data_IF_983670072512
#
_entry.id   IF_983670072512
#
_cell.length_a   1.000
_cell.length_b   1.000
_cell.length_c   1.000
_cell.angle_alpha   90.00
_cell.angle_beta   90.00
_cell.angle_gamma   90.00
#
_symmetry.space_group_name_H-M   'P 1'
#
loop_
_entity.id
_entity.type
_entity.pdbx_description
1 polymer ?
#
# COMPACT_ATOMS: atom_id res chain seq x y z
N UNK A 1 31.22 5.77 21.62
CA UNK A 1 30.02 4.68 20.97
C UNK A 1 28.94 5.83 20.30
N UNK A 2 29.40 6.61 19.35
CA UNK A 2 28.97 7.80 18.96
C UNK A 2 27.87 7.22 17.85
N UNK A 3 26.35 6.91 18.01
CA UNK A 3 25.45 6.40 16.98
C UNK A 3 25.85 7.56 15.70
N UNK A 4 26.17 7.50 14.52
CA UNK A 4 26.18 8.19 13.35
C UNK A 4 25.04 8.75 12.86
N UNK A 5 24.44 9.30 13.62
CA UNK A 5 22.83 9.85 12.24
C UNK A 5 23.41 10.13 10.82
N UNK A 6 22.95 9.27 9.84
CA UNK A 6 23.48 9.21 8.80
C UNK A 6 22.86 10.58 8.05
N UNK A 7 23.83 11.68 7.61
CA UNK A 7 23.19 12.79 6.55
C UNK A 7 22.43 12.18 5.70
N UNK A 8 21.58 12.86 5.36
CA UNK A 8 20.49 12.40 4.32
C UNK A 8 21.21 12.58 2.63
N UNK A 9 20.88 11.34 2.35
CA UNK A 9 21.52 11.98 0.85
C UNK A 9 21.16 13.16 -0.36
N UNK A 10 21.73 13.84 -0.55
CA UNK A 10 21.37 15.04 -1.35
C UNK A 10 20.93 14.20 -2.81
N UNK A 11 19.36 15.19 -3.17
CA UNK A 11 18.35 14.88 -3.60
C UNK A 11 17.31 13.71 -3.16
N UNK A 12 17.42 13.21 -1.95
CA UNK A 12 16.59 11.86 -1.74
C UNK A 12 15.47 12.51 -0.45
N UNK A 13 14.24 13.14 -1.20
CA UNK A 13 13.17 14.06 -0.97
C UNK A 13 12.66 12.51 0.83
N UNK A 14 12.37 13.24 1.55
CA UNK A 14 12.00 12.18 2.72
C UNK A 14 10.93 11.49 1.88
N UNK A 15 10.37 10.06 2.33
CA UNK A 15 9.58 9.64 1.88
C UNK A 15 8.39 10.30 2.35
N UNK A 16 7.23 10.30 1.28
CA UNK A 16 6.23 11.26 1.61
C UNK A 16 5.47 11.26 2.74
N UNK A 17 5.55 12.22 3.85
CA UNK A 17 5.24 12.04 4.92
C UNK A 17 3.35 12.14 4.57
N UNK A 18 2.53 10.98 5.34
CA UNK A 18 1.40 9.96 4.85
C UNK A 18 0.88 11.50 4.79
N UNK A 19 0.72 12.07 3.78
CA UNK A 19 -0.18 13.61 3.29
C UNK A 19 -1.34 13.70 3.92
N UNK A 20 -1.30 14.50 4.97
CA UNK A 20 -2.81 15.10 6.45
C UNK A 20 -3.86 15.21 5.31
N UNK A 21 -4.89 13.87 4.91
CA UNK A 21 -5.48 14.06 3.79
C UNK A 21 -6.16 12.66 3.26
N UNK A 22 -5.08 11.81 2.97
CA UNK A 22 -5.76 10.44 2.15
C UNK A 22 -6.92 10.12 2.32
N UNK A 23 -8.09 9.78 1.07
CA UNK A 23 -9.08 10.11 0.97
C UNK A 23 -9.47 8.39 1.78
N UNK A 24 -10.66 9.32 2.56
CA UNK A 24 -10.86 7.67 3.09
C UNK A 24 -11.09 6.20 2.14
N UNK A 25 -11.03 4.70 1.77
CA UNK A 25 -10.82 3.86 1.23
C UNK A 25 -12.40 3.36 1.77
N UNK A 26 -12.63 2.93 0.97
CA UNK A 26 -14.76 2.99 0.86
C UNK A 26 -14.75 1.50 0.24
N UNK A 27 -15.65 0.36 1.17
CA UNK A 27 -16.41 -0.52 0.12
C UNK A 27 -16.61 -0.68 -1.19
N UNK A 28 -16.16 -1.41 -1.81
CA UNK A 28 -16.46 -1.09 -2.83
C UNK A 28 -18.00 -1.62 -3.76
N UNK A 29 -18.19 -2.65 -2.47
CA UNK A 29 -19.44 -3.55 -2.12
C UNK A 29 -20.83 -2.34 -1.61
N UNK A 30 -20.79 -1.54 -1.06
CA UNK A 30 -21.63 -1.11 0.12
C UNK A 30 -21.35 0.76 0.24
N UNK A 31 -20.19 1.23 -0.06
CA UNK A 31 -19.87 2.20 -0.07
C UNK A 31 -19.37 2.96 1.29
N UNK A 32 -19.46 2.17 2.40
CA UNK A 32 -18.85 2.59 3.57
C UNK A 32 -17.15 2.91 3.99
N UNK A 33 -17.03 3.86 4.86
CA UNK A 33 -15.51 3.65 4.81
C UNK A 33 -14.81 2.17 5.40
N UNK A 34 -13.74 1.79 5.42
CA UNK A 34 -12.86 0.90 5.91
C UNK A 34 -11.92 1.39 6.90
N UNK A 35 -12.16 0.96 8.16
CA UNK A 35 -11.25 1.36 9.20
C UNK A 35 -10.12 0.28 9.16
N UNK A 36 -10.73 -0.83 8.84
CA UNK A 36 -9.27 -2.12 9.05
C UNK A 36 -8.97 -2.10 8.17
N UNK A 37 -7.58 -2.31 8.63
CA UNK A 37 -5.97 -2.67 7.85
C UNK A 37 -6.69 -3.28 6.71
N UNK A 38 -7.06 -4.81 6.95
CA UNK A 38 -7.81 -5.84 6.18
C UNK A 38 -8.38 -5.42 5.67
N UNK A 39 -9.53 -4.50 5.86
CA UNK A 39 -10.74 -4.23 5.17
C UNK A 39 -9.99 -3.63 3.68
N UNK A 40 -9.15 -2.29 4.14
CA UNK A 40 -8.59 -1.39 3.23
C UNK A 40 -7.85 -2.61 2.30
N UNK A 41 -7.14 -3.43 2.62
CA UNK A 41 -6.19 -4.35 1.61
C UNK A 41 -7.10 -4.96 0.96
N UNK A 42 -8.15 -5.31 1.04
CA UNK A 42 -9.09 -5.80 0.41
C UNK A 42 -10.09 -5.28 -0.36
N UNK A 43 -10.28 -3.73 -0.43
CA UNK A 43 -11.12 -3.18 -0.19
C UNK A 43 -12.21 -3.44 -0.26
N UNK A 44 -13.00 -4.24 0.70
CA UNK A 44 -14.17 -4.53 1.21
C UNK A 44 -14.04 -4.64 2.32
N UNK A 45 -15.58 -4.13 3.10
CA UNK A 45 -15.63 -4.34 4.79
C UNK A 45 -15.96 -6.39 4.97
N UNK A 46 -15.57 -6.75 6.22
CA UNK A 46 -15.54 -8.42 6.75
C UNK A 46 -17.16 -8.61 6.53
N UNK A 47 -18.23 -8.10 6.38
CA UNK A 47 -19.32 -8.73 6.19
C UNK A 47 -19.70 -8.58 4.86
N UNK A 48 -18.98 -7.88 3.38
CA UNK A 48 -19.33 -7.67 2.72
C UNK A 48 -18.65 -8.72 1.78
N UNK A 49 -17.21 -8.84 2.04
CA UNK A 49 -16.49 -10.03 1.67
C UNK A 49 -17.10 -11.12 2.68
N UNK A 50 -17.77 -11.32 3.20
CA UNK A 50 -18.05 -12.84 3.81
C UNK A 50 -19.55 -13.53 2.75
N UNK A 51 -19.89 -11.84 2.29
CA UNK A 51 -21.11 -12.54 1.24
C UNK A 51 -20.72 -12.63 -0.12
N UNK A 52 -19.70 -12.09 -0.21
CA UNK A 52 -19.20 -12.89 -1.62
C UNK A 52 -18.42 -13.91 -2.01
N UNK A 53 -18.19 -14.39 -0.36
CA UNK A 53 -17.36 -15.72 -0.39
C UNK A 53 -16.18 -15.74 -0.71
N UNK A 54 -15.70 -14.54 -0.68
CA UNK A 54 -14.51 -14.01 -1.65
C UNK A 54 -13.29 -14.64 -0.37
N UNK A 55 -12.39 -15.77 -1.18
CA UNK A 55 -11.18 -16.19 0.19
C UNK A 55 -9.67 -15.87 -0.50
N UNK A 56 -9.43 -14.96 -1.42
CA UNK A 56 -8.73 -14.81 -1.83
C UNK A 56 -8.22 -12.63 -1.96
N UNK A 57 -7.47 -11.85 -1.68
CA UNK A 57 -6.96 -11.14 -1.86
C UNK A 57 -7.28 -10.56 -3.88
N UNK A 58 -7.47 -9.06 -4.10
CA UNK A 58 -7.07 -9.27 -5.31
C UNK A 58 -5.72 -9.37 -5.90
N UNK A 59 -4.96 -9.57 -6.91
CA UNK A 59 -4.19 -9.45 -7.50
C UNK A 59 -3.50 -8.50 -7.30
N UNK A 60 -2.60 -7.69 -6.75
CA UNK A 60 -2.21 -6.40 -7.43
C UNK A 60 -1.61 -6.22 -8.64
N UNK A 61 -2.30 -5.18 -9.12
CA UNK A 61 -1.83 -4.75 -10.60
C UNK A 61 -0.32 -5.25 -10.66
N UNK A 62 -0.39 -5.91 -11.99
CA UNK A 62 0.85 -6.29 -12.40
C UNK A 62 1.71 -5.02 -13.11
N UNK A 63 2.82 -4.81 -12.99
CA UNK A 63 3.22 -3.22 -13.66
C UNK A 63 4.94 -4.00 -14.07
N UNK A 64 4.47 -4.22 -15.52
CA UNK A 64 6.12 -5.05 -15.96
C UNK A 64 7.08 -3.49 -16.06
N UNK A 65 8.01 -4.14 -15.16
CA UNK A 65 9.08 -2.90 -14.60
C UNK A 65 10.03 -3.81 -15.48
N UNK A 66 10.72 -2.19 -16.83
CA UNK A 66 12.07 -2.73 -17.38
C UNK A 66 13.25 -2.88 -16.27
N UNK A 67 13.63 -4.20 -15.68
CA UNK A 67 14.98 -3.74 -14.62
C UNK A 67 15.94 -4.15 -15.47
N UNK A 68 16.58 -2.69 -15.40
CA UNK A 68 18.15 -3.54 -16.26
C UNK A 68 18.85 -4.49 -15.26
N UNK A 69 19.72 -5.24 -16.07
CA UNK A 69 20.19 -6.32 -15.51
C UNK A 69 21.61 -5.44 -14.80
N UNK A 70 22.01 -6.29 -13.47
CA UNK A 70 23.25 -5.82 -12.62
C UNK A 70 24.53 -6.26 -13.96
N UNK A 71 25.16 -5.34 -13.39
CA UNK A 71 26.97 -5.58 -14.02
C UNK A 71 27.28 -6.60 -13.42
N UNK A 72 27.60 -7.64 -14.62
CA UNK A 72 28.22 -8.89 -13.90
C UNK A 72 27.55 -9.77 -13.75
N UNK A 73 25.76 -10.41 -13.62
CA UNK A 73 25.57 -11.10 -13.93
C UNK A 73 25.09 -11.63 -15.55
#
# INVERSE_FOLDING_TARGET
MTAHDPEPLPGFKDPPTPAKGRLPVTCRMCGRPLRDRDARLWGLGPGCRHKLHTRSAPRPPSHEIQQDTLPGV
#
